data_IF_948906197504
#
_entry.id   IF_948906197504
#
_cell.length_a   1.000
_cell.length_b   1.000
_cell.length_c   1.000
_cell.angle_alpha   90.00
_cell.angle_beta   90.00
_cell.angle_gamma   90.00
#
_symmetry.space_group_name_H-M   'P 1'
#
loop_
_entity.id
_entity.type
_entity.pdbx_description
1 polymer ?
#
# COMPACT_ATOMS: atom_id res chain seq x y z
N UNK A 1 -23.46 -2.27 -30.59
CA UNK A 1 -24.59 -0.94 -30.27
C UNK A 1 -25.62 -1.81 -28.88
N UNK A 2 -26.60 -2.68 -29.81
CA UNK A 2 -27.57 -3.11 -28.76
C UNK A 2 -27.05 -3.55 -27.36
N UNK A 3 -25.89 -4.63 -27.44
CA UNK A 3 -25.50 -4.99 -26.46
C UNK A 3 -25.24 -4.17 -25.16
N UNK A 4 -24.80 -3.19 -25.50
CA UNK A 4 -24.12 -2.17 -24.73
C UNK A 4 -25.08 -1.13 -24.13
N UNK A 5 -26.10 -1.09 -24.67
CA UNK A 5 -27.52 -0.49 -24.64
C UNK A 5 -28.40 -1.51 -23.48
N UNK A 6 -28.70 -2.84 -23.84
CA UNK A 6 -29.01 -3.93 -22.75
C UNK A 6 -28.07 -3.44 -21.86
N UNK A 7 -26.62 -3.75 -21.64
CA UNK A 7 -25.78 -3.86 -20.33
C UNK A 7 -26.15 -2.07 -19.85
N UNK A 8 -26.49 -1.06 -20.49
CA UNK A 8 -26.60 -0.29 -19.36
C UNK A 8 -27.91 -0.18 -18.77
N UNK A 9 -29.02 -0.05 -19.38
CA UNK A 9 -30.32 -0.30 -18.98
C UNK A 9 -30.81 -1.99 -17.85
N UNK A 10 -30.00 -2.70 -17.92
CA UNK A 10 -29.94 -4.23 -16.67
C UNK A 10 -28.94 -3.23 -16.19
N UNK A 11 -28.32 -2.68 -16.03
CA UNK A 11 -27.14 -1.65 -14.94
C UNK A 11 -28.08 -1.02 -14.33
N UNK A 12 -28.64 -0.19 -14.57
CA UNK A 12 -29.27 0.91 -14.50
C UNK A 12 -30.82 0.18 -13.67
N UNK A 13 -31.67 -0.50 -14.07
CA UNK A 13 -32.61 -1.20 -13.40
C UNK A 13 -31.98 -1.62 -12.22
N UNK A 14 -31.16 -2.04 -12.05
CA UNK A 14 -30.54 -3.22 -11.44
C UNK A 14 -30.33 -2.28 -9.95
N UNK A 15 -29.26 -1.26 -10.34
CA UNK A 15 -28.80 0.06 -9.00
C UNK A 15 -30.88 0.53 -8.75
N UNK A 16 -31.43 1.12 -9.45
CA UNK A 16 -32.86 1.25 -9.14
C UNK A 16 -33.55 0.42 -7.84
N UNK A 17 -33.45 -0.65 -8.10
CA UNK A 17 -34.43 -2.00 -7.54
C UNK A 17 -33.22 -2.12 -6.19
N UNK A 18 -31.98 -2.08 -6.29
CA UNK A 18 -31.27 -1.59 -4.55
C UNK A 18 -31.16 -0.41 -4.36
N UNK A 19 -31.67 0.59 -4.70
CA UNK A 19 -31.99 2.02 -4.40
C UNK A 19 -33.21 2.00 -3.35
N UNK A 20 -34.18 1.01 -4.24
CA UNK A 20 -35.71 0.57 -3.74
C UNK A 20 -35.53 0.06 -2.70
N UNK A 21 -35.31 -1.32 -2.40
CA UNK A 21 -34.98 -2.24 -1.80
C UNK A 21 -34.39 -1.67 -0.51
N UNK A 22 -33.30 -1.09 -0.49
CA UNK A 22 -32.48 -0.39 0.42
C UNK A 22 -33.47 0.24 1.85
N UNK A 23 -33.76 1.86 0.38
CA UNK A 23 -34.77 3.16 1.06
C UNK A 23 -36.22 2.67 1.56
N UNK A 24 -36.49 1.79 1.02
CA UNK A 24 -38.06 0.87 1.61
C UNK A 24 -37.62 -0.24 2.76
N UNK A 25 -36.88 -0.80 3.01
CA UNK A 25 -36.38 -1.32 4.26
C UNK A 25 -37.02 -1.02 5.62
N UNK A 26 -37.19 -1.52 6.52
CA UNK A 26 -38.01 -0.89 7.61
C UNK A 26 -36.95 -0.37 8.64
N UNK A 27 -35.74 -0.80 8.21
CA UNK A 27 -34.92 -0.16 9.22
C UNK A 27 -34.14 0.97 8.67
N UNK A 28 -34.04 0.90 7.49
CA UNK A 28 -33.77 2.71 6.26
C UNK A 28 -33.43 3.50 7.35
N UNK A 29 -34.51 4.32 7.84
CA UNK A 29 -34.46 5.33 8.86
C UNK A 29 -33.29 5.32 9.90
N UNK A 30 -33.65 4.28 10.49
CA UNK A 30 -32.43 4.03 11.77
C UNK A 30 -30.89 4.05 10.66
N UNK A 31 -30.72 3.23 10.05
CA UNK A 31 -29.05 3.59 9.18
C UNK A 31 -28.93 5.13 8.88
N UNK A 32 -29.76 5.55 8.22
CA UNK A 32 -29.60 6.50 7.67
C UNK A 32 -29.08 7.54 8.75
N UNK A 33 -29.83 7.67 10.17
CA UNK A 33 -29.49 8.45 11.16
C UNK A 33 -28.37 8.08 11.66
N UNK A 34 -27.74 7.07 12.05
CA UNK A 34 -26.63 6.38 12.76
C UNK A 34 -25.86 6.33 11.91
N UNK A 35 -25.40 6.30 10.48
CA UNK A 35 -24.54 6.39 9.32
C UNK A 35 -24.35 7.80 8.79
N UNK A 36 -25.35 8.45 8.29
CA UNK A 36 -25.35 9.57 7.70
C UNK A 36 -25.94 10.75 8.12
N UNK A 37 -25.70 10.88 9.21
CA UNK A 37 -25.90 12.38 10.34
C UNK A 37 -25.18 13.32 9.21
N UNK A 38 -25.62 14.61 9.22
CA UNK A 38 -24.99 15.47 8.64
C UNK A 38 -24.24 16.53 9.41
N UNK A 39 -25.02 16.44 10.75
CA UNK A 39 -24.55 17.37 12.13
C UNK A 39 -23.14 16.66 12.68
N UNK A 40 -23.50 15.23 12.96
CA UNK A 40 -22.48 14.51 13.20
C UNK A 40 -21.21 14.78 12.47
N UNK A 41 -21.37 14.44 11.21
CA UNK A 41 -20.69 14.70 10.04
C UNK A 41 -19.63 15.33 10.11
N UNK A 42 -20.00 17.01 10.31
CA UNK A 42 -19.68 18.39 10.56
C UNK A 42 -18.75 18.43 11.60
N UNK A 43 -19.03 18.04 12.62
CA UNK A 43 -18.86 18.26 13.80
C UNK A 43 -17.67 17.13 14.08
N UNK A 44 -17.87 15.90 13.61
CA UNK A 44 -16.01 14.65 13.54
C UNK A 44 -15.25 15.47 12.79
N UNK A 45 -15.49 15.82 11.47
CA UNK A 45 -14.22 16.25 10.57
C UNK A 45 -13.25 16.98 10.85
N UNK A 46 -13.76 17.72 11.69
CA UNK A 46 -11.86 18.45 12.14
C UNK A 46 -11.29 17.74 13.02
N UNK A 47 -11.33 16.65 13.87
CA UNK A 47 -10.60 15.55 14.41
C UNK A 47 -10.36 14.55 13.42
N UNK A 48 -11.22 14.56 12.49
CA UNK A 48 -10.94 13.50 11.71
C UNK A 48 -9.78 13.56 10.74
N UNK A 49 -9.96 15.11 10.14
CA UNK A 49 -8.90 15.70 8.98
C UNK A 49 -7.43 16.02 10.02
N UNK A 50 -7.19 16.02 11.14
CA UNK A 50 -6.40 15.96 12.19
C UNK A 50 -6.00 14.78 12.28
N UNK A 51 -6.46 13.94 12.38
CA UNK A 51 -6.15 12.27 12.40
C UNK A 51 -5.21 11.91 10.96
N UNK A 52 -5.98 11.93 9.90
CA UNK A 52 -5.71 12.12 8.33
C UNK A 52 -4.77 12.44 8.25
N UNK A 53 -3.69 13.66 8.54
CA UNK A 53 -2.69 14.83 8.74
C UNK A 53 -1.57 13.45 8.50
N UNK A 54 -1.75 12.82 10.22
CA UNK A 54 -0.68 11.84 10.86
C UNK A 54 -0.41 10.70 9.75
N UNK A 55 -1.74 10.24 9.06
CA UNK A 55 -1.82 8.95 8.46
C UNK A 55 -0.85 9.86 7.06
N UNK A 56 -1.36 10.63 6.79
CA UNK A 56 -0.24 11.56 5.39
C UNK A 56 1.14 11.29 5.81
N UNK A 57 1.28 12.12 6.90
CA UNK A 57 2.67 11.82 7.07
C UNK A 57 3.24 10.61 7.44
N UNK A 58 2.84 9.65 8.26
CA UNK A 58 3.02 8.19 8.19
C UNK A 58 3.31 7.58 7.13
N UNK A 59 2.40 7.91 5.93
CA UNK A 59 2.23 6.89 4.07
C UNK A 59 3.60 7.67 3.95
N UNK A 60 4.03 8.99 3.89
CA UNK A 60 5.36 9.64 2.72
C UNK A 60 6.50 8.69 4.01
N UNK A 61 6.96 8.74 5.30
CA UNK A 61 8.22 8.30 5.98
C UNK A 61 7.97 6.55 5.82
N UNK A 62 6.92 5.96 5.79
CA UNK A 62 6.64 4.57 5.67
C UNK A 62 6.90 4.25 4.40
N UNK A 63 6.97 5.10 3.14
CA UNK A 63 6.84 4.88 2.26
C UNK A 63 8.34 4.61 1.56
N UNK A 64 9.24 6.09 2.21
CA UNK A 64 10.58 6.11 2.14
C UNK A 64 11.22 4.87 2.87
N UNK A 65 11.04 4.59 3.80
CA UNK A 65 11.41 3.77 4.78
C UNK A 65 11.67 2.25 4.03
N UNK A 66 10.25 1.78 3.60
CA UNK A 66 10.10 0.82 3.10
C UNK A 66 10.43 0.39 1.67
N UNK A 67 11.24 1.37 0.88
CA UNK A 67 12.06 1.89 0.02
C UNK A 67 13.42 1.28 -0.01
N UNK A 68 13.96 1.95 0.68
CA UNK A 68 15.26 2.07 1.38
C UNK A 68 15.40 0.62 1.58
N UNK A 69 14.37 0.34 2.53
CA UNK A 69 14.37 -1.50 3.30
C UNK A 69 14.43 -2.33 2.37
N UNK A 70 13.20 -1.87 1.42
CA UNK A 70 13.08 -2.92 -0.15
C UNK A 70 13.98 -3.08 -1.08
N UNK A 71 15.04 -2.01 -1.54
CA UNK A 71 16.11 -1.73 -2.12
C UNK A 71 17.47 -2.60 -1.59
N UNK A 72 18.29 -2.23 -0.49
CA UNK A 72 18.98 -2.82 0.60
C UNK A 72 18.70 -4.37 0.63
N UNK A 73 17.15 -4.86 0.78
CA UNK A 73 17.00 -6.19 0.82
C UNK A 73 17.36 -6.89 -0.61
N UNK A 74 16.83 -6.52 -1.68
CA UNK A 74 17.17 -6.65 -2.82
C UNK A 74 18.46 -6.78 -3.34
N UNK A 75 19.04 -5.63 -2.87
CA UNK A 75 20.40 -5.54 -3.15
C UNK A 75 21.29 -6.73 -2.63
N UNK A 76 21.17 -7.60 -1.36
CA UNK A 76 21.72 -8.07 -0.83
C UNK A 76 21.69 -9.57 -1.00
N UNK A 77 20.03 -9.72 -1.25
CA UNK A 77 19.54 -10.55 -2.46
C UNK A 77 20.27 -10.92 -4.00
N UNK A 78 21.15 -10.03 -4.45
CA UNK A 78 21.63 -10.48 -5.72
C UNK A 78 22.93 -10.48 -5.46
N UNK A 79 23.04 -10.68 -4.69
CA UNK A 79 24.81 -10.60 -4.35
C UNK A 79 25.14 -12.38 -4.36
N UNK A 80 26.17 -12.85 -5.71
CA UNK A 80 26.42 -13.56 -6.27
C UNK A 80 27.49 -14.45 -5.15
N UNK A 81 28.78 -14.07 -4.68
CA UNK A 81 29.64 -14.63 -3.90
C UNK A 81 29.19 -15.54 -2.66
N UNK A 82 29.79 -16.85 -2.63
CA UNK A 82 29.29 -17.59 -1.77
C UNK A 82 29.79 -17.31 -0.38
N UNK A 83 30.63 -16.26 -0.14
CA UNK A 83 30.60 -15.87 1.23
C UNK A 83 29.30 -14.89 2.27
N UNK A 84 29.00 -14.75 0.60
CA UNK A 84 27.26 -13.64 1.22
C UNK A 84 26.81 -14.88 1.57
N UNK A 85 26.57 -16.21 1.35
CA UNK A 85 25.34 -16.96 1.66
C UNK A 85 24.84 -16.85 2.87
N UNK A 86 24.77 -16.73 4.11
CA UNK A 86 24.30 -16.33 5.50
C UNK A 86 23.52 -15.00 5.30
N UNK A 87 23.72 -13.98 4.79
CA UNK A 87 23.61 -12.63 4.39
C UNK A 87 22.04 -12.65 3.49
N UNK A 88 22.11 -13.31 2.66
CA UNK A 88 21.19 -14.04 1.59
C UNK A 88 20.26 -14.92 1.98
N UNK A 89 20.69 -15.70 2.67
CA UNK A 89 19.50 -16.62 3.52
C UNK A 89 18.70 -15.64 4.67
N UNK A 90 19.53 -14.75 5.33
CA UNK A 90 18.95 -13.78 6.86
C UNK A 90 17.47 -12.76 5.76
N UNK A 91 18.06 -12.34 4.53
CA UNK A 91 17.44 -11.34 3.80
C UNK A 91 16.44 -12.42 3.14
N UNK A 92 16.62 -13.46 3.11
CA UNK A 92 15.11 -14.59 2.28
C UNK A 92 14.31 -15.07 3.06
N UNK A 93 14.76 -15.29 4.04
CA UNK A 93 13.82 -15.61 5.57
C UNK A 93 12.75 -14.30 5.95
N UNK A 94 13.93 -13.42 5.99
CA UNK A 94 13.25 -11.87 5.74
C UNK A 94 11.78 -11.76 5.21
N UNK A 95 12.32 -11.94 4.11
CA UNK A 95 11.09 -11.86 2.85
C UNK A 95 10.05 -12.43 2.58
N UNK A 96 10.49 -13.54 3.38
CA UNK A 96 9.14 -14.95 3.26
C UNK A 96 8.26 -14.81 5.12
N UNK A 97 9.01 -14.37 5.56
CA UNK A 97 8.28 -14.17 7.36
C UNK A 97 7.27 -13.15 7.14
N UNK A 98 8.30 -11.78 6.75
CA UNK A 98 7.02 -10.10 6.45
C UNK A 98 5.85 -10.30 5.15
N UNK A 99 6.33 -11.11 4.20
CA UNK A 99 5.18 -11.58 3.40
C UNK A 99 4.25 -12.08 3.92
N UNK A 100 4.53 -13.51 4.27
CA UNK A 100 3.51 -14.53 5.12
C UNK A 100 3.13 -14.02 6.12
N UNK A 101 3.21 -12.96 7.30
CA UNK A 101 2.80 -12.75 7.90
C UNK A 101 1.44 -11.46 7.65
N UNK A 102 0.41 -11.70 8.72
CA UNK A 102 -0.28 -10.68 8.26
C UNK A 102 0.33 -9.04 8.82
N UNK A 103 0.10 -7.94 8.55
CA UNK A 103 0.19 -6.73 8.65
C UNK A 103 -0.14 -5.87 10.21
N UNK A 104 -1.22 -6.94 10.37
CA UNK A 104 -1.69 -6.60 11.93
C UNK A 104 -1.03 -7.29 12.74
N UNK A 105 -0.70 -8.81 12.98
CA UNK A 105 0.15 -9.72 13.77
C UNK A 105 1.30 -8.66 13.93
N UNK A 106 2.01 -8.43 12.95
CA UNK A 106 3.40 -7.59 12.93
C UNK A 106 3.06 -6.24 14.34
N UNK A 107 1.99 -5.65 13.76
CA UNK A 107 1.70 -4.45 14.21
C UNK A 107 1.54 -4.72 15.41
N UNK A 108 1.43 -5.55 16.33
CA UNK A 108 0.87 -6.31 17.52
C UNK A 108 1.80 -6.34 17.87
N UNK A 109 2.21 -7.36 17.62
CA UNK A 109 3.79 -7.87 17.90
C UNK A 109 4.74 -6.89 18.37
N UNK A 110 5.10 -5.81 17.79
CA UNK A 110 5.87 -4.66 17.53
C UNK A 110 5.53 -3.60 18.79
N UNK A 111 3.65 -3.49 18.65
CA UNK A 111 3.31 -1.98 19.62
C UNK A 111 3.24 -2.28 21.04
N UNK A 112 2.90 -4.16 20.96
CA UNK A 112 2.08 -4.31 22.03
C UNK A 112 3.79 -5.11 22.83
N UNK A 113 3.68 -6.00 22.40
CA UNK A 113 4.68 -7.47 22.68
C UNK A 113 6.46 -6.24 22.61
N UNK A 114 6.73 -5.18 22.11
CA UNK A 114 8.36 -4.66 22.49
C UNK A 114 7.93 -3.94 23.69
N UNK A 115 6.88 -2.87 23.46
CA UNK A 115 6.91 -2.71 25.23
C UNK A 115 7.00 -3.40 26.34
N UNK A 116 6.49 -4.48 26.29
CA UNK A 116 6.73 -5.56 27.12
C UNK A 116 7.76 -5.75 28.07
N UNK A 117 8.84 -5.49 26.90
CA UNK A 117 10.57 -6.01 27.34
C UNK A 117 10.89 -4.90 28.30
N UNK A 118 9.92 -3.64 28.71
CA UNK A 118 10.30 -2.95 29.43
C UNK A 118 11.63 -2.05 29.41
N UNK A 119 12.58 -2.06 28.45
CA UNK A 119 13.71 -1.65 28.71
C UNK A 119 13.79 -0.09 28.22
N UNK A 120 15.04 0.23 28.66
CA UNK A 120 15.07 1.69 29.16
C UNK A 120 15.47 2.06 27.63
N UNK A 121 14.80 3.63 27.12
CA UNK A 121 14.67 4.23 26.04
C UNK A 121 13.94 3.78 24.49
N UNK A 122 12.95 3.10 25.01
CA UNK A 122 11.91 2.56 23.87
C UNK A 122 11.10 3.58 23.11
N UNK A 123 11.48 2.86 21.79
CA UNK A 123 10.27 4.12 20.22
C UNK A 123 8.91 4.22 21.52
N UNK A 124 8.64 5.16 20.49
CA UNK A 124 7.13 5.66 20.98
C UNK A 124 6.45 4.10 20.07
N UNK A 125 4.98 3.90 20.90
CA UNK A 125 3.76 3.15 19.87
C UNK A 125 4.02 3.38 18.58
N UNK A 126 3.92 4.68 18.23
CA UNK A 126 3.48 5.70 16.89
C UNK A 126 5.14 5.30 15.92
N UNK A 127 6.47 4.86 16.53
CA UNK A 127 7.54 4.87 15.71
C UNK A 127 7.48 2.86 15.65
N UNK A 128 7.33 2.16 16.59
CA UNK A 128 7.06 1.01 16.35
C UNK A 128 6.14 0.29 15.30
N UNK A 129 4.89 1.27 15.26
CA UNK A 129 3.88 0.99 14.52
C UNK A 129 4.30 1.44 13.09
N UNK A 130 5.15 2.24 12.85
CA UNK A 130 6.14 3.09 11.91
C UNK A 130 6.97 1.74 11.40
N UNK A 131 7.85 1.26 11.92
CA UNK A 131 8.76 -0.27 12.01
C UNK A 131 7.94 -0.84 11.31
N UNK A 132 6.85 -1.20 12.13
CA UNK A 132 5.82 -3.05 12.15
C UNK A 132 5.37 -2.31 10.01
N UNK A 133 5.00 -1.12 9.43
CA UNK A 133 4.89 -0.94 8.36
C UNK A 133 5.63 -1.40 7.19
N UNK A 134 7.43 -0.15 7.90
CA UNK A 134 8.02 -0.03 6.78
C UNK A 134 9.08 -1.88 6.48
N UNK A 135 9.00 -2.56 7.66
CA UNK A 135 9.38 -4.09 7.59
C UNK A 135 8.46 -4.71 6.97
N UNK A 136 7.38 -4.64 7.15
CA UNK A 136 6.51 -5.09 6.01
C UNK A 136 6.50 -4.69 4.68
N UNK A 137 6.07 -3.55 4.35
CA UNK A 137 6.11 -3.10 2.89
C UNK A 137 7.36 -3.32 2.49
N UNK A 138 8.69 -2.95 2.95
CA UNK A 138 10.19 -3.18 2.96
C UNK A 138 9.86 -5.18 2.18
N UNK A 139 9.45 -5.85 2.55
CA UNK A 139 9.59 -7.21 2.09
C UNK A 139 8.76 -7.62 0.97
N UNK A 140 8.22 -6.65 0.58
CA UNK A 140 7.11 -6.27 -0.62
C UNK A 140 7.92 -6.10 -1.45
N UNK A 141 8.89 -4.56 -1.12
CA UNK A 141 9.32 -3.99 -1.80
C UNK A 141 10.58 -4.60 -2.58
N UNK A 142 11.11 -5.32 -1.54
CA UNK A 142 12.37 -6.62 -2.03
C UNK A 142 11.70 -7.43 -3.39
N UNK A 143 10.68 -7.70 -2.89
CA UNK A 143 10.66 -9.10 -3.98
C UNK A 143 10.39 -8.35 -5.40
N UNK A 144 9.32 -7.33 -5.59
CA UNK A 144 9.66 -6.15 -6.38
C UNK A 144 10.45 -6.09 -7.05
N UNK A 145 11.72 -4.86 -6.57
CA UNK A 145 12.88 -5.09 -7.22
C UNK A 145 13.90 -6.46 -7.48
N UNK A 146 13.35 -7.31 -6.79
CA UNK A 146 14.13 -8.45 -7.16
C UNK A 146 13.39 -9.38 -8.56
N UNK A 147 12.78 -9.25 -8.56
CA UNK A 147 11.61 -9.82 -9.65
C UNK A 147 11.80 -8.60 -10.64
N UNK A 148 11.93 -7.31 -11.18
CA UNK A 148 12.09 -6.83 -11.78
C UNK A 148 13.52 -6.80 -12.03
N UNK A 149 14.43 -7.02 -11.56
CA UNK A 149 15.89 -7.26 -12.14
C UNK A 149 16.01 -8.92 -12.99
N UNK A 150 15.45 -9.93 -12.17
CA UNK A 150 15.27 -11.34 -12.89
C UNK A 150 14.48 -11.22 -14.28
N UNK A 151 13.61 -10.08 -14.11
CA UNK A 151 12.45 -9.80 -15.79
C UNK A 151 13.69 -9.86 -16.70
N UNK A 152 14.62 -9.42 -16.48
CA UNK A 152 15.28 -9.10 -17.77
C UNK A 152 15.89 -9.92 -18.44
N UNK A 153 15.73 -9.94 -19.95
CA UNK A 153 15.68 -11.06 -20.34
C UNK A 153 17.40 -11.88 -20.58
N UNK A 154 17.63 -13.00 -20.71
CA UNK A 154 19.27 -13.10 -20.56
C UNK A 154 19.94 -12.79 -21.86
N UNK A 155 19.41 -13.26 -23.00
CA UNK A 155 19.80 -11.99 -24.15
C UNK A 155 20.17 -10.94 -23.87
N UNK A 156 19.63 -10.04 -23.22
CA UNK A 156 19.91 -8.54 -22.59
C UNK A 156 21.71 -8.65 -22.12
N UNK A 157 21.66 -9.39 -21.42
CA UNK A 157 22.54 -9.63 -20.46
C UNK A 157 24.12 -10.10 -21.65
N UNK A 158 23.90 -11.19 -22.30
CA UNK A 158 24.50 -11.61 -23.31
C UNK A 158 25.30 -11.07 -24.66
N UNK A 159 24.24 -10.03 -24.76
CA UNK A 159 24.82 -8.88 -25.78
C UNK A 159 25.76 -7.82 -25.24
N UNK A 160 25.32 -7.47 -24.07
CA UNK A 160 25.75 -6.70 -23.21
C UNK A 160 27.96 -7.24 -22.96
N UNK A 161 27.70 -8.41 -22.96
CA UNK A 161 29.23 -9.05 -22.08
C UNK A 161 29.43 -9.37 -23.88
N UNK A 162 29.37 -9.51 -25.12
CA UNK A 162 29.31 -9.88 -26.34
C UNK A 162 30.50 -8.32 -27.16
N UNK A 163 29.69 -7.41 -26.40
CA UNK A 163 29.95 -5.76 -26.33
C UNK A 163 31.29 -5.53 -25.68
N UNK A 164 31.67 -6.07 -24.37
CA UNK A 164 32.82 -5.73 -23.81
C UNK A 164 32.37 -5.62 -22.75
N UNK A 165 30.91 -4.96 -22.15
CA UNK A 165 30.68 -4.87 -21.21
C UNK A 165 30.84 -5.57 -19.71
N UNK A 166 31.61 -4.82 -18.63
CA UNK A 166 31.87 -5.51 -17.35
C UNK A 166 30.20 -5.99 -17.15
N UNK A 167 30.32 -6.57 -15.94
CA UNK A 167 28.82 -6.59 -15.13
C UNK A 167 28.57 -5.90 -14.10
N UNK A 168 29.28 -4.89 -13.97
CA UNK A 168 28.82 -3.43 -13.56
C UNK A 168 28.37 -2.43 -14.56
N UNK A 169 29.10 -2.22 -15.48
CA UNK A 169 28.56 -1.78 -16.85
C UNK A 169 27.30 -2.18 -17.19
N UNK A 170 27.39 -3.53 -17.49
CA UNK A 170 25.73 -3.88 -18.23
C UNK A 170 25.17 -3.82 -17.19
N UNK A 171 25.04 -3.84 -15.89
CA UNK A 171 24.17 -3.97 -14.68
C UNK A 171 23.60 -2.23 -14.58
N UNK A 172 24.31 -1.50 -14.96
CA UNK A 172 23.94 0.50 -15.08
C UNK A 172 23.40 0.93 -15.87
N UNK A 173 23.84 0.66 -16.89
CA UNK A 173 23.71 0.88 -18.16
C UNK A 173 22.27 0.07 -19.29
N UNK A 174 22.25 -1.42 -19.13
CA UNK A 174 21.52 -2.55 -19.59
C UNK A 174 20.45 -2.49 -18.56
N UNK A 175 20.81 -3.16 -17.49
CA UNK A 175 19.71 -3.74 -16.64
C UNK A 175 19.01 -3.22 -15.81
N UNK A 176 19.10 -2.06 -14.58
CA UNK A 176 18.79 -1.47 -13.89
C UNK A 176 17.58 -0.17 -14.66
N UNK A 177 18.12 0.69 -15.51
CA UNK A 177 17.04 1.44 -16.41
C UNK A 177 15.59 0.24 -16.65
N UNK A 178 16.16 -0.59 -17.63
CA UNK A 178 14.71 -1.64 -17.74
C UNK A 178 14.32 -1.83 -16.60
N UNK A 179 14.84 -2.57 -15.68
CA UNK A 179 14.03 -3.29 -14.30
C UNK A 179 13.29 -1.76 -13.79
N UNK A 180 14.03 -0.67 -13.51
CA UNK A 180 13.55 0.44 -12.91
C UNK A 180 11.74 0.74 -13.36
N UNK A 181 11.91 0.66 -15.05
CA UNK A 181 10.44 0.72 -15.47
C UNK A 181 9.68 -0.78 -15.76
N UNK A 182 9.88 -1.24 -15.07
CA UNK A 182 9.69 -2.44 -14.72
C UNK A 182 8.78 -3.23 -13.62
N UNK A 183 9.56 -1.85 -12.43
CA UNK A 183 9.26 -2.14 -11.14
C UNK A 183 7.89 -1.02 -10.64
N UNK A 184 8.16 0.06 -11.45
CA UNK A 184 7.58 0.92 -11.00
C UNK A 184 6.33 1.20 -11.19
N UNK A 185 5.07 0.39 -11.81
CA UNK A 185 3.96 -0.37 -11.82
C UNK A 185 3.59 -1.13 -10.39
N UNK A 186 4.01 -1.85 -10.14
CA UNK A 186 3.83 -2.35 -9.12
C UNK A 186 4.36 -1.91 -7.52
N UNK A 187 5.68 -0.88 -7.16
CA UNK A 187 5.58 -0.24 -6.68
C UNK A 187 4.73 0.85 -6.30
N UNK A 188 4.01 1.49 -7.34
CA UNK A 188 2.66 2.31 -7.19
C UNK A 188 1.72 1.32 -6.35
N UNK A 189 1.27 0.11 -6.72
CA UNK A 189 0.77 -0.61 -6.32
C UNK A 189 0.63 -0.97 -4.86
N UNK A 190 1.74 -1.22 -4.50
CA UNK A 190 1.92 -0.98 -2.82
C UNK A 190 1.91 0.44 -2.11
N UNK A 191 2.46 1.29 -2.35
CA UNK A 191 2.31 2.47 -2.52
C UNK A 191 0.26 2.83 -1.95
N UNK A 192 -0.31 2.61 -3.01
CA UNK A 192 -2.10 2.60 -3.02
C UNK A 192 -2.27 1.58 -1.84
N UNK A 193 -1.69 0.20 -1.60
CA UNK A 193 -2.17 -0.56 -0.20
C UNK A 193 -1.52 -0.26 0.74
N UNK A 194 -0.39 0.45 0.96
CA UNK A 194 -0.02 1.49 2.33
C UNK A 194 -0.81 2.16 2.81
N UNK A 195 -1.24 3.02 2.02
CA UNK A 195 -1.69 4.39 1.84
C UNK A 195 -3.06 3.96 2.79
N UNK A 196 -3.76 2.41 2.78
CA UNK A 196 -4.68 2.12 3.42
C UNK A 196 -4.51 1.52 4.63
N UNK A 197 -3.25 1.08 4.65
CA UNK A 197 -2.85 0.06 5.58
C UNK A 197 -1.86 1.34 6.56
N UNK A 198 -1.80 2.45 6.34
CA UNK A 198 -1.54 3.25 7.52
C UNK A 198 -2.61 3.68 8.65
N UNK A 199 -3.93 3.17 8.17
CA UNK A 199 -5.11 3.76 9.19
C UNK A 199 -4.96 2.01 10.12
N UNK A 200 -4.23 1.17 10.12
CA UNK A 200 -4.14 0.07 10.88
C UNK A 200 -3.29 0.24 12.40
N UNK A 201 -2.57 1.63 12.38
CA UNK A 201 -1.69 2.06 13.44
C UNK A 201 -3.14 2.61 14.43
N UNK A 202 -4.29 2.87 13.86
CA UNK A 202 -5.48 3.20 15.70
C UNK A 202 -5.16 2.39 16.38
N UNK A 203 -4.99 0.67 15.75
CA UNK A 203 -5.32 -0.43 16.58
C UNK A 203 -4.16 -0.24 17.93
N UNK A 204 -3.37 0.25 17.76
CA UNK A 204 -2.05 0.66 18.32
C UNK A 204 -2.11 1.68 19.67
N UNK A 205 -3.15 2.69 19.19
CA UNK A 205 -3.29 3.71 20.24
C UNK A 205 -2.85 5.28 19.57
N UNK A 206 -2.18 5.77 18.80
CA UNK A 206 -2.33 6.59 18.11
C UNK A 206 -3.63 7.40 17.52
N UNK A 207 -4.10 8.35 17.68
CA UNK A 207 -5.16 9.53 17.31
C UNK A 207 -4.86 9.59 15.80
N UNK A 208 -5.08 8.76 15.35
CA UNK A 208 -5.48 8.82 13.50
C UNK A 208 -6.56 8.88 13.06
N UNK A 209 -6.75 9.27 11.52
CA UNK A 209 -8.25 9.02 11.15
C UNK A 209 -9.16 8.28 11.58
N UNK A 210 -9.14 6.82 11.75
CA UNK A 210 -9.64 5.82 12.31
C UNK A 210 -9.48 5.81 13.79
N UNK A 211 -8.87 6.23 14.56
CA UNK A 211 -8.85 6.32 16.00
C UNK A 211 -10.19 7.50 16.02
N UNK A 212 -9.39 8.44 15.48
CA UNK A 212 -10.38 9.80 16.06
C UNK A 212 -11.66 9.49 15.76
N UNK A 213 -12.52 8.73 14.85
CA UNK A 213 -13.96 8.01 14.43
C UNK A 213 -14.30 7.64 15.11
N UNK A 214 -13.79 6.56 15.95
CA UNK A 214 -14.05 5.84 17.03
C UNK A 214 -13.70 6.38 18.05
N UNK A 215 -13.41 7.04 18.79
CA UNK A 215 -13.23 7.79 19.96
C UNK A 215 -14.78 8.61 19.70
N UNK A 216 -15.24 9.47 18.60
CA UNK A 216 -16.09 10.47 18.50
C UNK A 216 -17.54 9.69 18.36
N UNK A 217 -17.47 8.12 17.45
CA UNK A 217 -18.38 7.07 17.91
C UNK A 217 -18.69 6.40 19.50
N UNK A 218 -18.01 6.13 19.53
CA UNK A 218 -18.01 5.66 21.23
C UNK A 218 -18.84 7.06 22.06
N UNK A 219 -18.28 8.20 21.89
CA UNK A 219 -18.99 9.24 23.06
C UNK A 219 -20.66 9.90 22.36
N UNK A 220 -20.58 9.22 20.40
CA UNK A 220 -21.89 9.96 20.14
C UNK A 220 -23.45 8.65 20.08
N UNK A 221 -22.78 7.18 20.01
CA UNK A 221 -23.22 6.22 19.84
C UNK A 221 -23.84 6.61 18.20
N UNK A 222 -23.26 7.28 17.16
CA UNK A 222 -23.46 7.75 16.13
C UNK A 222 -21.80 7.32 15.31
N UNK A 223 -22.36 6.18 13.73
CA UNK A 223 -21.11 5.67 13.17
C UNK A 223 -20.96 6.46 11.99
N UNK A 224 -21.07 7.64 11.88
CA UNK A 224 -21.18 8.78 10.51
C UNK A 224 -19.36 8.95 10.73
N UNK A 225 -19.03 9.38 12.02
CA UNK A 225 -17.69 9.47 12.00
C UNK A 225 -16.41 8.63 10.75
N UNK A 226 -17.12 7.45 11.27
CA UNK A 226 -15.90 6.24 10.23
C UNK A 226 -16.80 6.38 8.73
N UNK A 227 -17.75 6.62 8.39
CA UNK A 227 -18.10 7.65 7.11
C UNK A 227 -17.50 8.60 6.35
N UNK A 228 -17.23 9.80 7.59
CA UNK A 228 -16.63 10.64 7.24
C UNK A 228 -14.69 10.25 6.99
N UNK A 229 -13.96 8.76 8.00
CA UNK A 229 -13.35 8.90 7.51
C UNK A 229 -13.10 7.93 6.46
N UNK A 230 -13.97 7.60 6.02
CA UNK A 230 -13.66 6.09 5.21
C UNK A 230 -13.89 7.36 3.79
N UNK A 231 -14.51 8.15 3.37
CA UNK A 231 -14.29 9.03 2.23
C UNK A 231 -12.88 9.70 2.29
N UNK A 232 -12.76 10.43 3.48
CA UNK A 232 -11.36 11.14 3.61
C UNK A 232 -10.29 10.30 2.96
N UNK A 233 -10.30 8.91 3.30
CA UNK A 233 -9.46 8.09 2.44
C UNK A 233 -9.41 7.67 1.46
N UNK A 234 -10.70 7.25 0.91
CA UNK A 234 -10.92 7.24 -0.59
C UNK A 234 -10.46 8.35 -1.74
N UNK A 235 -10.87 9.36 -1.06
CA UNK A 235 -10.53 10.63 -1.52
C UNK A 235 -9.09 11.19 -1.69
N UNK A 236 -8.06 10.64 -0.68
CA UNK A 236 -6.93 10.68 -0.56
C UNK A 236 -6.13 9.40 -2.18
N UNK A 237 -7.01 8.36 -2.11
CA UNK A 237 -6.14 7.47 -2.79
C UNK A 237 -6.53 7.73 -4.08
N UNK A 238 -7.82 8.33 -4.45
CA UNK A 238 -8.40 8.68 -6.12
C UNK A 238 -6.91 9.12 -6.42
N UNK A 239 -6.45 10.22 -6.27
CA UNK A 239 -4.79 10.59 -6.75
C UNK A 239 -4.06 9.94 -6.97
N UNK A 240 -3.82 8.83 -6.20
CA UNK A 240 -3.17 7.81 -6.04
C UNK A 240 -3.08 6.64 -7.41
N UNK A 241 -4.07 5.89 -7.16
CA UNK A 241 -5.21 5.59 -8.01
C UNK A 241 -4.84 5.94 -9.55
N UNK A 242 -5.00 7.06 -10.05
CA UNK A 242 -5.13 7.87 -11.28
C UNK A 242 -4.02 8.03 -11.54
N UNK A 243 -2.75 8.24 -10.67
CA UNK A 243 -1.54 7.99 -10.86
C UNK A 243 -0.80 6.52 -11.40
N UNK A 244 -1.27 6.22 -10.54
CA UNK A 244 -0.70 4.25 -10.98
C UNK A 244 -1.09 3.96 -11.93
N UNK A 245 -2.37 4.26 -12.33
CA UNK A 245 -3.28 3.48 -13.92
C UNK A 245 -2.72 4.00 -14.95
N UNK A 246 -2.15 5.56 -14.87
CA UNK A 246 -1.39 6.11 -16.13
C UNK A 246 0.19 5.80 -16.03
N UNK A 247 0.37 5.93 -14.88
CA UNK A 247 2.10 4.72 -15.09
C UNK A 247 1.79 3.57 -15.91
N UNK A 248 0.94 2.57 -15.49
CA UNK A 248 0.89 1.09 -16.04
C UNK A 248 0.48 1.39 -17.31
N UNK A 249 -0.10 1.76 -17.58
CA UNK A 249 -1.16 2.08 -19.20
C UNK A 249 0.34 2.84 -20.26
N UNK A 250 0.84 4.09 -19.45
CA UNK A 250 2.13 4.26 -20.40
C UNK A 250 2.74 3.28 -20.55
N UNK A 251 3.41 2.37 -19.02
CA UNK A 251 3.96 1.40 -19.36
C UNK A 251 3.77 0.20 -20.71
N UNK A 252 2.90 -0.74 -20.11
CA UNK A 252 1.95 -1.13 -21.14
C UNK A 252 2.16 -0.99 -22.46
N UNK A 253 2.14 0.41 -23.32
CA UNK A 253 1.75 0.73 -24.82
C UNK A 253 3.16 0.90 -24.82
N UNK A 254 4.03 1.10 -23.93
CA UNK A 254 5.25 1.01 -24.68
C UNK A 254 6.47 -0.82 -25.02
N UNK A 255 6.03 -1.24 -23.99
CA UNK A 255 6.18 -2.78 -24.66
C UNK A 255 5.28 -3.10 -25.64
N UNK A 256 4.12 -2.92 -25.63
CA UNK A 256 3.48 -3.46 -27.06
C UNK A 256 4.23 -2.82 -28.23
N UNK A 257 4.74 -1.81 -28.23
CA UNK A 257 5.65 -1.05 -29.75
C UNK A 257 6.76 -1.29 -29.08
N UNK A 258 7.52 -1.99 -28.80
CA UNK A 258 8.57 -2.79 -28.66
C UNK A 258 8.87 -4.52 -29.35
N UNK A 259 7.59 -4.96 -29.15
CA UNK A 259 7.35 -6.29 -29.26
C UNK A 259 6.63 -6.27 -30.75
N UNK A 260 6.53 -4.98 -31.38
CA UNK A 260 5.58 -5.11 -32.44
C UNK A 260 7.13 -4.55 -33.65
N UNK A 261 8.42 -4.66 -33.06
CA UNK A 261 9.32 -4.29 -34.08
C UNK A 261 10.26 -5.52 -34.25
#
# INVERSE_FOLDING_TARGET
>A
MLSVLIAAASTFVLGVLLYVAITRAPGWARVKSSFLDPTVARESLPAVLTGLWLNLRLLVFCSLGALAVGLAVAAVRTLRPAVFFPLRALATSYTYIFRGAPLIITLYVLTLGVPGLRLRGMPSVLVLGAIALIITYGAYMAEVFRAGIESIHPSQWAASRSLGLTYRQTMRHVVLPQAVRRVTPPLLNDLVALQKDVGLISLAGPVDAIRAAQIQTAETYNYTPYIVAGALFVLLAIPLVAVTDWVTLRAARRQSAEAGR
#
